data_IF_458447199203
#
_entry.id   IF_458447199203
#
_cell.length_a   1.000
_cell.length_b   1.000
_cell.length_c   1.000
_cell.angle_alpha   90.00
_cell.angle_beta   90.00
_cell.angle_gamma   90.00
#
_symmetry.space_group_name_H-M   'P 1'
#
loop_
_entity.id
_entity.type
_entity.pdbx_description
1 polymer ?
#
# COMPACT_ATOMS: atom_id res chain seq x y z
N UNK A 1 4.32 14.38 6.75
CA UNK A 1 4.04 13.29 6.32
C UNK A 1 4.65 12.04 7.43
N UNK A 2 5.66 12.09 7.61
CA UNK A 2 6.69 11.56 8.57
C UNK A 2 5.89 10.96 10.06
N UNK A 3 6.15 12.29 10.20
CA UNK A 3 5.24 12.23 11.66
C UNK A 3 3.65 11.44 11.70
N UNK A 4 2.88 12.06 10.66
CA UNK A 4 1.85 11.42 10.06
C UNK A 4 2.07 9.88 10.33
N UNK A 5 2.59 9.37 9.66
CA UNK A 5 2.86 8.03 8.92
C UNK A 5 3.23 7.28 10.50
N UNK A 6 4.20 7.61 11.00
CA UNK A 6 4.71 7.09 12.79
C UNK A 6 3.44 7.02 13.86
N UNK A 7 2.37 7.85 13.45
CA UNK A 7 1.06 7.91 14.50
C UNK A 7 0.08 6.91 14.03
N UNK A 8 -0.20 6.41 12.75
CA UNK A 8 -1.32 6.29 12.07
C UNK A 8 -0.97 5.02 11.03
N UNK A 9 0.29 4.92 11.00
CA UNK A 9 0.45 3.88 10.05
C UNK A 9 1.75 3.09 10.77
N UNK A 10 1.80 1.46 9.94
CA UNK A 10 2.70 0.50 10.38
C UNK A 10 4.51 0.86 10.09
N UNK A 11 5.48 0.22 10.76
CA UNK A 11 6.65 0.84 10.64
C UNK A 11 7.21 0.07 9.21
N UNK A 12 6.90 -0.28 8.02
CA UNK A 12 6.91 -0.29 6.86
C UNK A 12 6.63 1.13 5.93
N UNK A 13 5.91 1.82 6.55
CA UNK A 13 5.40 2.75 6.13
C UNK A 13 6.36 3.62 6.14
N UNK A 14 6.45 4.14 7.67
CA UNK A 14 7.39 5.08 8.17
C UNK A 14 8.88 5.12 7.54
N UNK A 15 9.20 3.56 6.98
CA UNK A 15 10.79 3.52 6.79
C UNK A 15 10.68 4.26 5.12
N UNK A 16 9.47 4.12 3.99
CA UNK A 16 9.23 4.55 3.17
C UNK A 16 9.90 6.11 3.30
N UNK A 17 9.14 6.58 3.75
CA UNK A 17 9.71 8.31 3.90
C UNK A 17 11.01 8.53 4.78
N UNK A 18 11.27 7.87 5.23
CA UNK A 18 13.08 8.18 6.02
C UNK A 18 14.06 7.58 4.83
N UNK A 19 13.68 7.03 3.71
CA UNK A 19 14.29 6.91 2.48
C UNK A 19 14.09 7.86 1.97
N UNK A 20 12.88 8.59 1.52
CA UNK A 20 12.20 9.35 0.90
C UNK A 20 13.30 10.90 1.34
N UNK A 21 13.32 11.18 3.01
CA UNK A 21 14.05 11.77 3.32
C UNK A 21 15.27 12.03 2.83
N UNK A 22 16.45 10.84 2.45
CA UNK A 22 17.83 10.63 2.58
C UNK A 22 17.71 11.28 0.80
N UNK A 23 16.84 10.55 0.25
CA UNK A 23 17.15 11.17 -1.36
C UNK A 23 16.91 12.53 -1.48
N UNK A 24 15.93 13.16 -0.29
CA UNK A 24 16.26 14.86 -0.57
C UNK A 24 17.05 15.47 -0.25
N UNK A 25 18.10 14.55 0.67
CA UNK A 25 19.56 15.11 1.16
C UNK A 25 20.63 14.89 0.19
N UNK A 26 20.59 13.91 -0.91
CA UNK A 26 21.43 13.76 -2.00
C UNK A 26 21.99 14.87 -2.92
N UNK A 27 23.33 15.11 -2.19
CA UNK A 27 24.26 15.97 -2.75
C UNK A 27 23.91 16.37 -4.54
N UNK A 28 23.75 14.50 -5.51
CA UNK A 28 23.36 15.29 -6.63
C UNK A 28 21.78 14.98 -7.32
N UNK A 29 20.93 14.95 -6.46
CA UNK A 29 19.84 15.27 -6.51
C UNK A 29 19.59 17.23 -6.37
N UNK A 30 20.52 17.71 -5.43
CA UNK A 30 20.32 19.13 -5.15
C UNK A 30 21.45 19.38 -6.39
N UNK A 31 22.58 19.19 -6.61
CA UNK A 31 23.29 19.86 -7.60
C UNK A 31 22.82 19.87 -8.82
N UNK A 32 21.85 18.71 -9.62
CA UNK A 32 21.42 18.85 -11.06
C UNK A 32 19.91 19.75 -10.55
N UNK A 33 19.65 20.26 -9.61
CA UNK A 33 18.30 21.03 -9.54
C UNK A 33 18.76 22.59 -9.65
N UNK A 34 19.86 22.49 -8.82
CA UNK A 34 20.56 23.82 -8.55
C UNK A 34 20.80 23.95 -10.49
N UNK A 35 21.60 23.45 -11.19
CA UNK A 35 21.87 23.66 -12.37
C UNK A 35 21.37 23.56 -13.39
N UNK A 36 20.59 22.67 -13.73
CA UNK A 36 18.75 23.04 -14.03
C UNK A 36 17.97 24.40 -13.92
N UNK A 37 18.40 24.75 -12.75
CA UNK A 37 17.75 26.64 -12.84
C UNK A 37 18.52 27.12 -13.37
N UNK A 38 19.91 27.56 -12.85
CA UNK A 38 21.26 28.36 -13.34
C UNK A 38 21.25 28.12 -14.93
N UNK A 39 21.07 27.18 -15.71
CA UNK A 39 21.28 26.95 -16.74
C UNK A 39 19.82 26.99 -17.68
N UNK A 40 19.23 27.27 -17.38
CA UNK A 40 18.39 26.70 -18.64
C UNK A 40 16.81 28.19 -18.21
N UNK A 41 17.23 28.75 -17.15
CA UNK A 41 16.11 30.04 -16.62
C UNK A 41 14.85 29.66 -16.86
N UNK A 42 14.49 28.52 -16.27
CA UNK A 42 13.16 28.11 -16.16
C UNK A 42 12.68 28.36 -14.49
N UNK A 43 11.19 28.11 -14.61
CA UNK A 43 10.67 28.03 -13.38
C UNK A 43 10.76 26.16 -13.07
N UNK A 44 10.94 27.08 -11.18
CA UNK A 44 11.15 25.45 -10.39
C UNK A 44 10.35 24.58 -10.37
N UNK A 45 8.80 24.48 -11.13
CA UNK A 45 8.46 23.88 -11.35
C UNK A 45 8.62 22.65 -12.31
N UNK A 46 9.12 23.67 -13.59
CA UNK A 46 9.55 22.86 -14.86
C UNK A 46 10.85 21.50 -14.02
N UNK A 47 11.56 22.57 -13.12
CA UNK A 47 13.10 21.65 -13.14
C UNK A 47 12.80 20.81 -12.27
N UNK A 48 11.94 20.82 -11.13
CA UNK A 48 11.68 19.65 -10.72
C UNK A 48 10.68 18.09 -11.34
N UNK A 49 10.56 18.50 -12.80
CA UNK A 49 9.43 17.65 -13.45
C UNK A 49 10.35 17.05 -14.03
N UNK A 50 11.33 17.91 -14.77
CA UNK A 50 12.63 17.49 -15.52
C UNK A 50 13.28 16.62 -14.91
N UNK A 51 14.27 16.91 -13.71
CA UNK A 51 14.90 16.51 -12.93
C UNK A 51 14.22 14.85 -12.21
N UNK A 52 13.52 15.12 -11.21
CA UNK A 52 12.73 13.57 -10.89
C UNK A 52 12.85 12.81 -11.86
N UNK A 53 11.95 13.20 -12.89
CA UNK A 53 11.69 12.48 -14.01
C UNK A 53 12.79 11.93 -14.87
N UNK A 54 14.20 12.34 -14.71
CA UNK A 54 15.02 11.80 -15.36
C UNK A 54 15.73 10.94 -14.22
N UNK A 55 15.40 10.94 -12.85
CA UNK A 55 16.11 10.26 -11.86
C UNK A 55 14.66 8.81 -11.93
N UNK A 56 13.38 9.04 -12.05
CA UNK A 56 12.57 7.76 -12.36
C UNK A 56 12.83 7.27 -13.29
N UNK A 57 12.93 7.39 -14.53
CA UNK A 57 13.56 6.77 -15.86
C UNK A 57 14.44 6.09 -15.58
N UNK A 58 15.44 6.47 -15.09
CA UNK A 58 16.99 5.82 -14.80
C UNK A 58 17.06 4.34 -13.88
N UNK A 59 15.78 4.58 -12.95
CA UNK A 59 15.61 3.79 -11.79
C UNK A 59 14.71 2.63 -12.65
N UNK A 60 13.61 3.45 -13.57
CA UNK A 60 12.70 2.19 -13.57
C UNK A 60 13.43 1.04 -15.20
N UNK A 61 14.85 2.43 -16.06
CA UNK A 61 14.89 1.16 -17.07
C UNK A 61 15.83 0.35 -16.56
N UNK A 62 16.15 0.53 -14.79
CA UNK A 62 17.23 -0.89 -14.12
C UNK A 62 16.49 -2.40 -14.43
N UNK A 63 17.64 -3.42 -14.40
CA UNK A 63 16.91 -4.58 -14.78
C UNK A 63 16.31 -5.60 -13.86
N UNK A 64 16.34 -4.93 -12.60
CA UNK A 64 16.21 -5.73 -11.15
C UNK A 64 14.48 -4.70 -10.95
N UNK A 65 13.78 -5.64 -10.80
CA UNK A 65 12.50 -5.49 -10.26
C UNK A 65 11.92 -4.01 -8.98
N UNK A 66 12.71 -4.83 -8.21
CA UNK A 66 13.01 -3.96 -6.98
C UNK A 66 13.54 -2.14 -7.25
N UNK A 67 14.49 -2.27 -8.41
CA UNK A 67 15.31 -0.42 -8.41
C UNK A 67 13.37 -0.01 -9.25
N UNK A 68 12.92 -0.54 -10.26
CA UNK A 68 11.49 -0.16 -10.75
C UNK A 68 10.78 0.66 -9.55
N UNK A 69 10.20 -0.49 -8.82
CA UNK A 69 9.48 -0.08 -7.54
C UNK A 69 10.18 1.44 -7.10
N UNK A 70 11.50 1.58 -7.08
CA UNK A 70 11.82 2.77 -6.20
C UNK A 70 11.64 3.75 -7.15
N UNK A 71 11.26 3.94 -8.46
CA UNK A 71 10.96 4.76 -9.70
C UNK A 71 9.54 5.60 -8.66
N UNK A 72 8.21 5.03 -7.95
CA UNK A 72 7.44 5.36 -7.56
C UNK A 72 7.93 6.60 -6.07
N UNK A 73 8.88 5.94 -5.56
CA UNK A 73 9.25 6.67 -4.45
C UNK A 73 10.07 8.43 -5.11
N UNK A 74 10.77 7.93 -5.93
CA UNK A 74 10.68 9.94 -7.11
C UNK A 74 9.95 10.21 -7.71
N UNK A 75 8.97 9.59 -7.91
CA UNK A 75 7.60 10.14 -8.96
C UNK A 75 6.82 10.44 -7.20
N UNK A 76 6.61 9.74 -6.47
CA UNK A 76 6.37 10.59 -5.17
C UNK A 76 6.74 11.68 -4.54
N UNK A 77 7.97 12.03 -4.26
CA UNK A 77 8.80 12.85 -3.98
C UNK A 77 8.47 14.47 -5.42
N UNK A 78 8.86 14.14 -6.45
CA UNK A 78 8.18 15.06 -7.15
C UNK A 78 6.62 15.53 -6.97
N UNK A 79 5.94 14.61 -7.16
CA UNK A 79 4.74 15.29 -6.76
C UNK A 79 4.53 16.10 -5.11
N UNK A 80 5.08 15.76 -4.49
CA UNK A 80 4.89 16.49 -2.96
C UNK A 80 5.80 17.78 -3.16
N UNK A 81 7.00 17.73 -3.73
CA UNK A 81 7.78 18.51 -3.90
C UNK A 81 7.14 20.17 -5.14
N UNK A 82 6.19 19.71 -6.16
CA UNK A 82 5.30 20.14 -6.87
C UNK A 82 4.64 20.94 -6.09
N UNK A 83 3.41 19.96 -4.93
CA UNK A 83 2.62 20.46 -4.07
C UNK A 83 2.78 22.08 -3.58
N UNK A 84 4.31 21.70 -2.65
CA UNK A 84 4.89 22.79 -1.92
C UNK A 84 5.25 23.58 -2.63
N UNK A 85 5.43 23.99 -3.94
CA UNK A 85 5.96 25.03 -4.56
C UNK A 85 4.39 25.59 -4.98
N UNK A 86 3.51 25.05 -5.31
CA UNK A 86 2.59 25.76 -5.98
C UNK A 86 1.70 26.34 -4.54
N UNK A 87 1.79 26.07 -3.55
CA UNK A 87 1.40 25.97 -2.10
C UNK A 87 -0.04 25.79 -1.71
N UNK A 88 -0.38 24.30 -2.48
CA UNK A 88 -1.72 23.69 -2.43
C UNK A 88 -1.24 22.81 -0.92
N UNK A 89 -2.27 22.58 -0.16
CA UNK A 89 -2.18 22.14 1.37
C UNK A 89 -3.11 21.32 1.19
N UNK A 90 -4.45 20.74 0.43
CA UNK A 90 -5.35 19.73 0.30
C UNK A 90 -5.06 18.60 -0.25
N UNK A 91 -5.26 17.35 0.06
CA UNK A 91 -5.13 16.21 -0.87
C UNK A 91 -6.00 16.18 -1.01
N UNK A 92 -6.74 15.64 -2.56
CA UNK A 92 -7.45 15.30 -2.93
C UNK A 92 -8.30 14.13 -2.39
N UNK A 93 -7.74 12.86 -1.64
CA UNK A 93 -7.80 11.92 -0.93
C UNK A 93 -8.18 12.09 0.65
N UNK A 94 -8.30 13.00 1.61
CA UNK A 94 -8.79 13.30 2.52
C UNK A 94 -10.06 13.46 2.80
N UNK A 95 -10.69 13.67 1.70
CA UNK A 95 -12.20 14.07 2.00
C UNK A 95 -12.99 12.82 1.39
N UNK A 96 -12.91 11.64 1.14
CA UNK A 96 -13.75 10.56 0.39
C UNK A 96 -15.10 10.17 0.93
N UNK A 97 -16.06 10.34 0.47
CA UNK A 97 -17.32 9.68 1.03
C UNK A 97 -17.11 8.12 1.24
N UNK A 98 -18.13 7.59 2.25
CA UNK A 98 -17.88 6.50 2.55
C UNK A 98 -18.28 5.53 1.59
N UNK A 99 -17.55 4.61 1.61
CA UNK A 99 -17.78 3.49 0.42
C UNK A 99 -17.45 3.71 -0.84
N UNK A 100 -16.00 4.80 -1.08
CA UNK A 100 -16.04 5.36 -2.01
C UNK A 100 -14.60 3.88 -2.64
N UNK A 101 -15.07 3.63 -4.32
CA UNK A 101 -14.07 2.72 -4.51
C UNK A 101 -13.13 3.46 -5.10
N UNK A 102 -11.50 3.74 -5.16
CA UNK A 102 -10.37 4.26 -5.81
C UNK A 102 -10.03 3.40 -6.66
N UNK A 103 -10.00 4.57 -7.87
CA UNK A 103 -9.37 4.13 -9.52
C UNK A 103 -8.34 5.15 -9.44
N UNK A 104 -7.13 4.73 -9.90
CA UNK A 104 -5.81 5.87 -9.98
C UNK A 104 -5.01 4.87 -11.15
N UNK A 105 -4.45 5.42 -11.82
CA UNK A 105 -3.22 4.69 -12.53
C UNK A 105 -2.25 4.00 -11.71
N UNK A 106 -1.81 4.62 -10.35
CA UNK A 106 -0.87 4.18 -9.67
C UNK A 106 -1.66 4.53 -8.29
N UNK A 107 -1.23 4.15 -6.91
CA UNK A 107 -0.80 4.66 -5.58
C UNK A 107 0.12 4.56 -5.62
N UNK A 108 0.57 5.88 -4.78
CA UNK A 108 2.00 6.56 -4.50
C UNK A 108 2.27 6.53 -2.74
N UNK A 109 3.47 6.37 -1.83
CA UNK A 109 3.77 6.25 -0.89
C UNK A 109 2.86 7.41 0.18
N UNK A 110 2.66 8.62 -0.70
CA UNK A 110 2.33 9.76 0.28
C UNK A 110 0.69 9.92 0.09
N UNK A 111 0.15 8.89 -0.91
CA UNK A 111 -1.43 8.69 -0.86
C UNK A 111 -1.92 8.26 0.09
N UNK A 112 -1.29 6.88 0.40
CA UNK A 112 -1.66 5.67 2.00
C UNK A 112 -1.95 6.40 3.13
N UNK A 113 -1.04 8.22 3.44
CA UNK A 113 -1.51 8.61 4.51
C UNK A 113 -2.60 9.16 4.42
N UNK A 114 -2.93 9.67 3.32
CA UNK A 114 -3.92 10.88 3.25
C UNK A 114 -5.45 10.12 3.27
N UNK A 115 -5.34 8.61 2.79
CA UNK A 115 -6.77 7.41 2.93
C UNK A 115 -7.45 7.47 4.17
N UNK A 116 -8.53 8.08 3.99
CA UNK A 116 -8.93 7.65 5.40
C UNK A 116 -9.77 6.14 5.44
N UNK A 117 -9.54 5.43 6.29
CA UNK A 117 -9.26 3.97 6.38
C UNK A 117 -10.47 3.39 6.61
N UNK A 118 -11.27 4.01 6.69
CA UNK A 118 -13.36 3.97 6.93
C UNK A 118 -13.88 4.31 5.64
N UNK A 119 -13.29 4.58 4.91
CA UNK A 119 -14.07 5.45 3.66
C UNK A 119 -13.91 5.04 2.45
N UNK A 120 -12.85 4.23 2.04
CA UNK A 120 -12.78 3.50 1.21
C UNK A 120 -12.89 1.65 0.91
N UNK A 121 -13.71 1.59 -0.06
CA UNK A 121 -14.18 0.50 0.30
C UNK A 121 -13.28 -0.33 -0.58
N UNK A 122 -12.85 0.05 -1.29
CA UNK A 122 -11.58 -0.67 -2.96
C UNK A 122 -10.74 -0.11 -3.51
N UNK A 123 -9.87 -0.23 -4.24
CA UNK A 123 -9.07 -0.09 -4.83
C UNK A 123 -8.71 -0.51 -6.06
N UNK A 124 -8.86 0.09 -7.53
CA UNK A 124 -8.13 -0.62 -8.58
C UNK A 124 -7.31 0.13 -9.37
N UNK A 125 -6.12 -0.05 -9.79
CA UNK A 125 -5.09 0.52 -10.17
C UNK A 125 -4.60 -0.02 -11.66
N UNK A 126 -4.07 0.58 -12.08
CA UNK A 126 -3.52 0.19 -13.60
C UNK A 126 -2.18 -0.45 -13.90
N UNK A 127 -1.35 -0.20 -12.90
CA UNK A 127 -0.27 -0.42 -12.50
C UNK A 127 -0.01 -0.43 -10.98
N UNK A 128 0.54 -2.12 -10.53
CA UNK A 128 0.93 -2.28 -9.42
C UNK A 128 1.26 -3.93 -9.15
N UNK A 129 2.16 -4.11 -8.75
CA UNK A 129 2.73 -5.96 -7.95
C UNK A 129 2.37 -5.97 -6.90
N UNK A 130 2.30 -7.16 -6.74
CA UNK A 130 2.17 -7.86 -5.44
C UNK A 130 2.99 -7.19 -4.14
N UNK A 131 3.67 -6.64 -4.50
CA UNK A 131 4.92 -5.95 -3.92
C UNK A 131 4.89 -4.43 -3.95
N UNK A 132 3.94 -3.74 -4.18
CA UNK A 132 3.58 -2.64 -4.62
C UNK A 132 2.92 -1.70 -3.50
N UNK A 133 3.09 -0.74 -3.53
CA UNK A 133 2.61 0.53 -2.46
C UNK A 133 1.02 -0.05 -1.99
N UNK A 134 0.33 0.30 -3.32
CA UNK A 134 -1.13 -0.15 -3.18
C UNK A 134 -1.16 -1.52 -2.49
N UNK A 135 -0.62 -2.44 -2.92
CA UNK A 135 -0.97 -4.11 -2.28
C UNK A 135 -0.77 -4.10 -0.92
N UNK A 136 0.55 -3.55 -0.65
CA UNK A 136 0.53 -3.27 0.85
C UNK A 136 -0.40 -2.80 1.94
N UNK A 137 -0.68 -1.73 1.37
CA UNK A 137 -1.91 -0.95 1.85
C UNK A 137 -3.24 -1.47 2.17
N UNK A 138 -3.26 -2.29 0.66
CA UNK A 138 -4.94 -3.03 0.67
C UNK A 138 -4.67 -3.67 2.13
N UNK A 139 -3.52 -4.89 1.98
CA UNK A 139 -3.42 -5.73 2.99
C UNK A 139 -3.32 -5.08 4.63
N UNK A 140 -2.85 -4.13 4.78
CA UNK A 140 -2.86 -3.21 5.93
C UNK A 140 -4.35 -2.99 6.84
N UNK A 141 -5.18 -2.28 5.48
CA UNK A 141 -6.49 -1.44 5.56
C UNK A 141 -6.87 -3.39 5.54
N UNK A 142 -7.09 -4.40 4.93
CA UNK A 142 -7.80 -5.33 5.15
C UNK A 142 -8.89 -5.09 3.49
N UNK A 143 -8.44 -4.23 3.08
CA UNK A 143 -9.32 -3.33 1.57
C UNK A 143 -9.37 -4.47 0.30
N UNK A 144 -10.65 -5.08 -0.16
CA UNK A 144 -9.99 -4.97 -1.49
C UNK A 144 -9.33 -4.36 -2.88
N UNK A 145 -8.54 -5.18 -3.31
CA UNK A 145 -7.61 -4.36 -3.92
C UNK A 145 -7.51 -5.39 -5.60
N UNK A 146 -7.10 -4.89 -6.49
CA UNK A 146 -7.48 -5.39 -8.09
C UNK A 146 -6.06 -4.13 -9.11
N UNK A 147 -5.27 -4.85 -9.46
CA UNK A 147 -4.25 -4.13 -10.28
C UNK A 147 -4.15 -4.34 -11.65
N UNK A 148 -3.48 -4.00 -12.60
CA UNK A 148 -3.11 -4.59 -13.51
C UNK A 148 -4.29 -4.28 -14.93
N UNK A 149 -5.35 -3.68 -14.16
CA UNK A 149 -6.15 -3.60 -15.19
C UNK A 149 -6.12 -2.08 -16.18
N UNK A 150 -5.93 -2.89 -17.07
CA UNK A 150 -5.33 -1.79 -18.41
C UNK A 150 -6.80 -0.88 -18.74
N UNK A 151 -6.07 1.19 -18.93
CA UNK A 151 -6.98 1.82 -19.41
C UNK A 151 -8.60 1.89 -18.42
N UNK A 152 -8.07 1.42 -16.95
CA UNK A 152 -9.30 1.51 -16.32
C UNK A 152 -9.93 3.11 -15.90
N UNK A 153 -8.81 3.93 -15.45
CA UNK A 153 -8.77 5.25 -15.56
C UNK A 153 -9.35 5.99 -16.65
N UNK A 154 -9.38 5.74 -17.94
CA UNK A 154 -10.42 6.34 -18.76
C UNK A 154 -11.86 5.90 -18.80
N UNK A 155 -12.04 4.65 -18.76
CA UNK A 155 -13.18 3.95 -18.73
C UNK A 155 -14.26 4.26 -17.73
N UNK A 156 -13.76 4.57 -16.24
CA UNK A 156 -14.35 5.11 -15.14
C UNK A 156 -14.75 6.65 -15.67
N UNK A 157 -15.78 7.29 -15.01
CA UNK A 157 -15.99 8.55 -14.57
C UNK A 157 -16.66 8.11 -13.02
N UNK A 158 -16.37 9.49 -12.66
CA UNK A 158 -16.98 9.80 -11.55
C UNK A 158 -18.65 9.51 -10.92
N UNK A 159 -18.24 8.77 -10.25
CA UNK A 159 -19.87 8.32 -9.50
C UNK A 159 -19.97 6.48 -10.16
N UNK A 160 -19.14 6.25 -11.30
CA UNK A 160 -19.15 5.33 -11.87
C UNK A 160 -19.65 4.13 -10.77
N UNK A 161 -20.86 3.06 -11.19
CA UNK A 161 -21.06 2.00 -10.00
C UNK A 161 -20.10 0.94 -10.35
N UNK A 162 -19.25 0.44 -9.34
CA UNK A 162 -18.42 -0.93 -9.50
C UNK A 162 -18.92 -1.79 -8.83
N UNK A 163 -18.58 -3.08 -8.87
CA UNK A 163 -17.88 -4.28 -7.97
C UNK A 163 -16.59 -4.40 -7.91
N UNK A 164 -15.90 -4.77 -6.90
CA UNK A 164 -14.59 -5.23 -6.97
C UNK A 164 -14.46 -6.89 -6.31
N UNK A 165 -14.09 -7.30 -6.43
CA UNK A 165 -13.85 -8.84 -6.22
C UNK A 165 -12.18 -8.85 -6.26
N UNK A 166 -11.70 -8.65 -5.35
CA UNK A 166 -10.03 -8.75 -4.99
C UNK A 166 -10.08 -10.65 -4.83
N UNK A 167 -10.48 -11.00 -4.72
CA UNK A 167 -10.00 -12.52 -4.53
C UNK A 167 -10.01 -13.09 -5.67
N UNK A 168 -10.47 -12.67 -6.45
CA UNK A 168 -10.46 -13.30 -8.14
C UNK A 168 -10.30 -12.30 -8.92
N UNK A 169 -9.63 -11.23 -8.86
CA UNK A 169 -9.26 -10.30 -9.28
C UNK A 169 -10.17 -9.68 -10.55
N UNK A 170 -11.15 -9.16 -10.25
CA UNK A 170 -11.94 -9.21 -11.19
C UNK A 170 -13.00 -7.71 -10.67
N UNK A 171 -13.32 -6.88 -11.68
CA UNK A 171 -13.76 -5.97 -11.56
C UNK A 171 -15.45 -5.39 -12.68
N UNK A 172 -16.60 -5.81 -12.17
CA UNK A 172 -17.30 -5.65 -12.68
C UNK A 172 -17.93 -3.61 -13.16
N UNK A 173 -18.44 -3.26 -14.04
CA UNK A 173 -18.78 -1.51 -14.12
C UNK A 173 -20.23 -1.78 -14.28
N UNK A 174 -20.63 -0.53 -13.94
CA UNK A 174 -22.56 -0.84 -13.81
C UNK A 174 -22.92 -1.83 -13.46
N UNK A 175 -22.43 -2.73 -12.46
CA UNK A 175 -23.11 -3.95 -12.60
C UNK A 175 -24.79 -3.89 -12.52
N UNK A 176 -25.61 -4.78 -13.45
CA UNK A 176 -26.99 -5.20 -12.91
C UNK A 176 -27.68 -5.71 -11.74
N UNK A 177 -28.88 -6.08 -11.81
CA UNK A 177 -29.28 -6.64 -10.86
C UNK A 177 -28.88 -8.00 -10.27
N UNK A 178 -28.58 -8.69 -11.62
CA UNK A 178 -28.19 -10.29 -11.81
C UNK A 178 -26.62 -10.34 -11.07
N UNK A 179 -26.02 -8.96 -11.59
CA UNK A 179 -24.89 -8.85 -11.18
C UNK A 179 -24.46 -8.90 -9.89
N UNK A 180 -25.19 -7.70 -9.28
CA UNK A 180 -25.25 -7.90 -7.82
C UNK A 180 -25.57 -8.94 -6.93
N UNK A 181 -26.80 -9.61 -7.17
CA UNK A 181 -27.26 -10.27 -6.84
C UNK A 181 -26.22 -11.65 -5.82
N UNK A 182 -25.52 -12.03 -7.03
CA UNK A 182 -24.57 -12.58 -7.55
C UNK A 182 -23.66 -12.28 -6.39
N UNK A 183 -22.97 -10.67 -6.26
CA UNK A 183 -21.72 -10.81 -5.98
C UNK A 183 -22.21 -10.74 -4.41
N UNK A 184 -23.10 -10.56 -3.28
CA UNK A 184 -24.24 -10.10 -2.41
C UNK A 184 -24.00 -12.13 -1.85
N UNK A 185 -24.24 -12.80 -2.72
CA UNK A 185 -24.33 -14.24 -2.38
C UNK A 185 -22.90 -14.77 -1.53
N UNK A 186 -22.13 -14.43 -2.89
CA UNK A 186 -20.48 -14.81 -2.66
C UNK A 186 -19.65 -14.31 -1.42
N UNK A 187 -20.20 -12.95 -1.42
CA UNK A 187 -20.25 -12.19 0.03
C UNK A 187 -20.28 -12.73 1.08
N UNK A 188 -21.22 -12.86 1.23
CA UNK A 188 -22.61 -13.46 2.32
C UNK A 188 -21.71 -15.14 2.55
N UNK A 189 -21.77 -15.78 1.70
CA UNK A 189 -21.00 -17.17 1.93
C UNK A 189 -19.34 -17.47 2.52
N UNK A 190 -18.49 -16.58 1.88
CA UNK A 190 -17.02 -16.27 1.54
C UNK A 190 -17.49 -15.72 3.87
N UNK A 191 -18.38 -14.76 4.53
CA UNK A 191 -18.39 -14.23 5.57
C UNK A 191 -18.89 -14.93 6.40
N UNK A 192 -20.12 -16.26 5.77
CA UNK A 192 -19.71 -17.30 6.74
C UNK A 192 -18.93 -18.60 7.26
N UNK A 193 -18.09 -18.55 5.91
CA UNK A 193 -16.90 -19.78 5.83
C UNK A 193 -16.06 -18.75 7.60
N UNK A 194 -15.82 -17.47 6.93
CA UNK A 194 -15.25 -17.70 8.04
C UNK A 194 -15.53 -17.13 9.24
N UNK A 195 -16.87 -17.27 9.69
CA UNK A 195 -17.13 -16.66 11.31
C UNK A 195 -17.60 -18.14 11.69
N UNK A 196 -17.74 -19.39 10.51
CA UNK A 196 -17.35 -20.69 11.22
C UNK A 196 -15.58 -20.88 11.28
N UNK A 197 -14.87 -20.55 10.79
CA UNK A 197 -13.34 -20.87 10.83
C UNK A 197 -13.20 -20.12 11.91
N UNK A 198 -13.52 -19.09 12.29
CA UNK A 198 -13.41 -18.02 13.61
C UNK A 198 -14.03 -19.19 14.32
N UNK A 199 -14.95 -19.38 14.81
CA UNK A 199 -15.27 -20.08 16.09
C UNK A 199 -14.62 -21.50 16.04
N UNK A 200 -14.09 -21.93 15.19
CA UNK A 200 -13.29 -23.44 15.06
C UNK A 200 -11.93 -23.46 15.29
N UNK A 201 -11.34 -22.00 15.39
CA UNK A 201 -9.67 -21.55 15.09
C UNK A 201 -9.21 -22.10 16.26
N UNK A 202 -9.80 -22.03 17.60
CA UNK A 202 -9.66 -23.36 18.94
C UNK A 202 -9.47 -24.21 19.15
N UNK A 203 -10.35 -24.90 17.97
CA UNK A 203 -10.04 -26.51 17.97
C UNK A 203 -9.03 -27.20 17.11
N UNK A 204 -8.18 -27.93 17.78
CA UNK A 204 -7.40 -28.88 17.51
C UNK A 204 -7.29 -29.37 16.04
N UNK A 205 -6.48 -28.81 14.96
CA UNK A 205 -6.20 -29.54 13.92
C UNK A 205 -6.17 -30.78 13.66
N UNK A 206 -6.81 -31.28 13.01
CA UNK A 206 -6.66 -33.07 13.07
C UNK A 206 -6.90 -33.32 11.43
N UNK A 207 -6.02 -34.04 10.82
CA UNK A 207 -5.90 -34.38 9.68
C UNK A 207 -6.82 -35.62 9.70
N UNK A 208 -7.82 -36.14 8.15
CA UNK A 208 -8.80 -36.97 8.37
C UNK A 208 -8.47 -38.25 8.91
N UNK A 209 -6.87 -38.89 8.75
CA UNK A 209 -6.37 -40.19 9.24
C UNK A 209 -5.96 -40.12 10.68
N UNK A 210 -6.14 -38.68 11.66
CA UNK A 210 -6.49 -38.72 13.08
C UNK A 210 -5.17 -37.91 13.81
N UNK A 211 -4.42 -37.52 12.63
CA UNK A 211 -2.93 -37.37 13.02
C UNK A 211 -3.05 -35.50 13.21
N UNK A 212 -2.75 -35.23 14.42
CA UNK A 212 -2.77 -33.84 15.26
C UNK A 212 -1.67 -32.87 14.71
N UNK A 213 -1.96 -31.75 14.15
CA UNK A 213 -1.04 -30.89 13.30
C UNK A 213 -0.84 -29.42 13.66
N UNK A 214 -0.14 -29.16 14.29
CA UNK A 214 0.21 -27.46 15.07
C UNK A 214 0.35 -27.27 14.25
N UNK A 215 -0.80 -25.83 14.08
CA UNK A 215 -0.94 -24.11 13.45
C UNK A 215 -0.14 -23.23 14.58
N UNK A 216 0.78 -22.96 13.30
CA UNK A 216 1.89 -21.90 14.39
C UNK A 216 2.04 -20.56 13.38
N UNK A 217 1.81 -19.35 14.33
CA UNK A 217 2.13 -18.43 13.27
C UNK A 217 3.26 -17.69 13.35
N UNK A 218 3.13 -17.00 12.02
CA UNK A 218 4.62 -16.19 11.43
C UNK A 218 4.13 -14.41 12.22
N UNK A 219 5.09 -14.19 13.09
CA UNK A 219 5.03 -12.76 13.38
C UNK A 219 6.36 -12.39 13.68
N UNK A 220 6.25 -10.33 13.80
CA UNK A 220 7.29 -10.13 13.70
C UNK A 220 7.48 -8.77 14.37
N UNK A 221 5.79 -8.43 15.58
CA UNK A 221 5.71 -8.03 15.84
C UNK A 221 4.96 -8.04 17.30
N UNK A 222 4.40 -7.46 18.49
CA UNK A 222 3.79 -7.77 19.77
C UNK A 222 2.34 -7.85 19.12
N UNK A 223 1.63 -7.17 18.26
CA UNK A 223 0.47 -7.18 17.36
C UNK A 223 0.31 -8.65 16.82
N UNK A 224 0.99 -8.57 16.09
CA UNK A 224 0.83 -10.24 15.61
C UNK A 224 1.16 -11.31 16.12
N UNK A 225 1.32 -11.32 17.63
CA UNK A 225 1.17 -11.69 18.34
C UNK A 225 -0.39 -12.31 19.09
N UNK A 226 -0.43 -10.89 19.40
CA UNK A 226 -1.79 -11.02 20.00
C UNK A 226 -2.64 -11.43 19.00
N UNK A 227 -2.84 -11.04 17.63
CA UNK A 227 -3.45 -11.33 16.44
C UNK A 227 -3.83 -12.94 15.94
N UNK A 228 -2.56 -13.63 16.18
CA UNK A 228 -2.32 -14.71 16.33
C UNK A 228 -2.80 -15.67 17.22
N UNK A 229 -2.67 -15.41 18.91
CA UNK A 229 -3.28 -15.86 19.52
C UNK A 229 -5.05 -15.83 19.59
N UNK A 230 -5.52 -14.63 18.75
CA UNK A 230 -6.94 -14.40 18.69
C UNK A 230 -7.42 -15.59 17.52
N UNK A 231 -6.68 -15.71 16.66
CA UNK A 231 -6.72 -16.57 15.55
C UNK A 231 -6.23 -17.86 16.03
N UNK A 232 -6.20 -18.27 16.99
CA UNK A 232 -6.00 -19.83 17.82
C UNK A 232 -4.77 -20.22 17.26
N UNK A 233 -3.66 -19.46 16.68
CA UNK A 233 -1.98 -20.37 16.28
C UNK A 233 -1.73 -20.99 18.04
N UNK A 234 -1.55 -22.26 17.56
CA UNK A 234 -0.46 -23.10 18.78
C UNK A 234 0.54 -22.50 19.91
N UNK A 235 1.07 -21.40 18.54
CA UNK A 235 2.56 -20.78 19.26
C UNK A 235 3.10 -19.89 18.03
N UNK A 236 4.63 -19.49 18.11
CA UNK A 236 4.94 -19.26 17.28
C UNK A 236 6.08 -20.14 15.97
N UNK A 237 5.73 -19.97 14.47
CA UNK A 237 6.53 -20.82 13.87
C UNK A 237 7.70 -20.24 13.72
N UNK A 238 7.76 -18.91 13.02
CA UNK A 238 8.93 -17.95 12.18
C UNK A 238 8.54 -16.22 13.35
N UNK A 239 9.97 -15.98 13.88
CA UNK A 239 9.67 -14.49 14.24
C UNK A 239 10.73 -13.86 13.73
N UNK A 240 9.95 -12.76 12.94
CA UNK A 240 10.56 -12.30 11.97
C UNK A 240 11.70 -10.79 12.95
N UNK A 241 12.63 -11.12 13.12
CA UNK A 241 13.85 -9.89 13.86
C UNK A 241 13.69 -8.68 12.92
N UNK A 242 13.47 -8.72 11.66
CA UNK A 242 14.44 -7.65 10.45
C UNK A 242 13.21 -6.40 11.13
N UNK A 243 11.93 -6.48 11.51
CA UNK A 243 11.19 -4.74 11.90
C UNK A 243 12.03 -4.56 12.90
N UNK A 244 12.61 -5.43 14.01
CA UNK A 244 13.02 -4.73 14.77
C UNK A 244 14.80 -3.44 14.81
N UNK A 245 15.41 -4.66 14.11
CA UNK A 245 16.33 -4.05 13.34
C UNK A 245 16.38 -2.89 13.14
N UNK A 246 15.07 -2.78 11.54
CA UNK A 246 14.96 -1.85 10.95
C UNK A 246 14.04 -0.34 11.83
N UNK A 247 13.36 -0.56 12.94
CA UNK A 247 12.22 0.22 13.40
C UNK A 247 13.77 1.22 14.19
N UNK A 248 14.90 0.97 14.36
CA UNK A 248 16.22 1.55 15.34
C UNK A 248 17.37 2.28 14.68
N UNK A 249 17.78 3.35 14.96
CA UNK A 249 19.35 4.20 14.51
C UNK A 249 20.06 3.24 14.98
N UNK A 250 20.13 2.52 16.08
CA UNK A 250 21.33 1.70 16.70
C UNK A 250 20.63 0.33 16.73
N UNK A 251 21.59 -0.65 16.75
CA UNK A 251 21.07 -2.49 17.21
C UNK A 251 20.80 -2.34 18.45
N UNK A 252 19.23 -3.39 18.43
CA UNK A 252 18.92 -3.46 19.55
C UNK A 252 19.62 -4.18 20.97
N UNK A 253 19.20 -3.66 22.18
CA UNK A 253 19.90 -4.50 23.51
C UNK A 253 19.33 -6.09 23.63
N UNK A 254 19.89 -5.94 24.57
CA UNK A 254 19.57 -7.72 24.78
C UNK A 254 18.03 -7.67 25.41
N UNK A 255 17.79 -6.92 26.14
CA UNK A 255 16.80 -6.27 26.80
C UNK A 255 15.37 -5.67 26.51
N UNK A 256 15.68 -5.83 25.03
CA UNK A 256 15.13 -5.37 24.34
C UNK A 256 14.45 -6.24 22.71
#
# INVERSE_FOLDING_TARGET
AVHRAEQELDSEFSAIFRVQIELLKDDTLHSDLLNELENELVNAELVVKTVFRRFENKLRSAKYAFMAERGDDIADLARRTLRELSGFRAHSLENLPKGTVLVAHRLLPSDTVFLPKNSVAAAIVEVGGPASHMAILAREMGMPAVSEVDNIVSWLQPSTKVLVDGLNGSVCINPGEKERARFDERINAQRTIYRQAKKACRERAVTQDGQEVKVLANIGSREDALLATDNGAEGVGLYRLEKLFLSKKSLPTTEE
#
